data_IF_917554171967
#
_entry.id   IF_917554171967
#
_cell.length_a   1.000
_cell.length_b   1.000
_cell.length_c   1.000
_cell.angle_alpha   90.00
_cell.angle_beta   90.00
_cell.angle_gamma   90.00
#
_symmetry.space_group_name_H-M   'P 1'
#
loop_
_entity.id
_entity.type
_entity.pdbx_description
1 polymer ?
#
# COMPACT_ATOMS: atom_id res chain seq x y z
N UNK A 1 1.25 -10.27 -7.34
CA UNK A 1 1.84 -10.18 -6.00
C UNK A 1 0.83 -11.00 -5.11
N UNK A 2 0.98 -11.61 -3.53
CA UNK A 2 -0.18 -11.68 -2.69
C UNK A 2 -0.98 -11.22 -1.43
N UNK A 3 -2.31 -10.94 -2.13
CA UNK A 3 -3.12 -10.50 -0.89
C UNK A 3 -3.67 -11.46 0.09
N UNK A 4 -3.82 -11.26 1.14
CA UNK A 4 -4.22 -12.10 2.26
C UNK A 4 -5.38 -10.92 2.55
N UNK A 5 -7.03 -11.70 3.06
CA UNK A 5 -8.06 -10.77 3.77
C UNK A 5 -7.90 -11.04 5.11
N UNK A 6 -7.61 -9.82 5.86
CA UNK A 6 -7.72 -9.76 7.20
C UNK A 6 -8.31 -10.35 7.98
N UNK A 7 -9.49 -10.48 8.12
CA UNK A 7 -10.90 -11.04 8.59
C UNK A 7 -11.10 -12.80 8.53
N UNK A 8 -11.05 -12.89 7.37
CA UNK A 8 -11.21 -14.30 6.67
C UNK A 8 -10.12 -15.21 6.94
N UNK A 9 -8.60 -14.51 6.63
CA UNK A 9 -7.86 -15.36 6.55
C UNK A 9 -7.73 -15.42 5.00
N UNK A 10 -8.32 -15.21 3.75
CA UNK A 10 -8.07 -16.00 2.38
C UNK A 10 -7.74 -15.52 1.78
N UNK A 11 -6.43 -16.05 0.99
CA UNK A 11 -5.76 -15.45 -0.37
C UNK A 11 -6.09 -15.13 -2.01
N UNK A 12 -5.52 -14.20 -2.11
CA UNK A 12 -5.91 -13.60 -3.04
C UNK A 12 -4.72 -13.61 -3.93
N UNK A 13 -4.35 -14.15 -5.35
CA UNK A 13 -3.33 -13.93 -6.10
C UNK A 13 -3.62 -12.64 -7.24
N UNK A 14 -3.34 -11.57 -6.78
CA UNK A 14 -3.44 -10.65 -7.53
C UNK A 14 -2.63 -10.30 -8.54
N UNK A 15 -2.42 -9.99 -9.63
CA UNK A 15 -1.83 -10.20 -11.49
C UNK A 15 -1.96 -8.53 -11.41
N UNK A 16 -0.31 -8.15 -10.74
CA UNK A 16 0.12 -6.71 -11.21
C UNK A 16 -0.41 -5.95 -12.45
N UNK A 17 -0.37 -6.79 -13.37
CA UNK A 17 -0.56 -6.70 -14.98
C UNK A 17 -1.95 -6.42 -15.54
N UNK A 18 -2.85 -6.83 -14.43
CA UNK A 18 -3.82 -6.38 -14.64
C UNK A 18 -4.65 -5.69 -13.97
N UNK A 19 -4.18 -4.88 -12.75
CA UNK A 19 -4.11 -3.64 -12.17
C UNK A 19 -4.56 -2.54 -13.27
N UNK A 20 -5.37 -2.04 -13.13
CA UNK A 20 -5.80 -0.58 -13.83
C UNK A 20 -4.99 0.49 -13.08
N UNK A 21 -3.85 0.52 -12.32
CA UNK A 21 -3.20 1.56 -12.04
C UNK A 21 -2.33 0.75 -10.49
N UNK A 22 -1.84 2.27 -9.25
CA UNK A 22 -1.19 1.31 -8.94
C UNK A 22 -1.78 0.68 -7.35
N UNK A 23 -3.00 0.96 -7.44
CA UNK A 23 -4.03 0.59 -6.22
C UNK A 23 -5.15 -0.60 -6.89
N UNK A 24 -5.69 -1.59 -6.69
CA UNK A 24 -6.49 -2.53 -6.36
C UNK A 24 -7.70 -2.85 -5.18
N UNK A 25 -8.87 -2.48 -5.37
CA UNK A 25 -9.52 -2.47 -4.05
C UNK A 25 -11.16 -3.58 -5.03
N UNK A 26 -11.10 -4.23 -4.09
CA UNK A 26 -11.84 -6.06 -4.09
C UNK A 26 -12.57 -6.06 -3.06
N UNK A 27 -13.57 -6.33 -2.87
CA UNK A 27 -14.40 -7.23 -1.78
C UNK A 27 -14.30 -8.92 -1.75
N UNK A 28 -13.94 -8.97 -0.48
CA UNK A 28 -13.76 -10.39 -0.25
C UNK A 28 -14.78 -11.59 -0.09
N UNK A 29 -14.67 -12.59 -1.41
CA UNK A 29 -15.85 -13.20 -1.15
C UNK A 29 -16.46 -14.04 -0.34
N UNK A 30 -15.56 -14.27 1.11
CA UNK A 30 -16.53 -14.89 1.86
C UNK A 30 -16.84 -14.24 2.97
N UNK A 31 -16.29 -12.82 3.17
CA UNK A 31 -16.87 -12.10 4.71
C UNK A 31 -17.47 -10.44 3.78
N UNK A 32 -16.97 -10.38 2.70
CA UNK A 32 -17.50 -8.82 2.75
C UNK A 32 -16.62 -7.97 2.27
N UNK A 33 -15.37 -8.42 3.08
CA UNK A 33 -14.48 -7.29 3.78
C UNK A 33 -13.72 -6.23 2.60
N UNK A 34 -13.76 -5.62 2.35
CA UNK A 34 -12.98 -4.26 1.19
C UNK A 34 -11.44 -4.52 1.53
N UNK A 35 -10.79 -5.31 0.55
CA UNK A 35 -9.32 -5.21 0.38
C UNK A 35 -8.56 -4.30 -0.40
N UNK A 36 -8.01 -3.67 0.02
CA UNK A 36 -6.88 -2.65 -0.65
C UNK A 36 -5.65 -3.03 -1.04
N UNK A 37 -5.40 -2.96 -2.25
CA UNK A 37 -3.93 -3.62 -2.80
C UNK A 37 -3.21 -2.44 -3.06
N UNK A 38 -2.31 -1.96 -2.87
CA UNK A 38 -1.39 -1.08 -3.32
C UNK A 38 -0.13 -1.73 -3.85
N UNK A 39 0.20 -1.54 -5.60
CA UNK A 39 1.61 -1.96 -5.43
C UNK A 39 2.71 -1.02 -5.75
N UNK A 40 2.75 -1.86 -4.82
CA UNK A 40 4.53 -1.31 -4.57
C UNK A 40 6.03 -0.80 -5.54
N UNK A 41 5.91 0.04 -5.53
CA UNK A 41 6.36 0.74 -6.69
C UNK A 41 7.97 0.32 -6.00
N UNK A 42 8.90 -0.56 -6.40
CA UNK A 42 10.35 -0.80 -6.25
C UNK A 42 11.19 0.36 -6.51
N UNK A 43 10.72 1.50 -6.61
CA UNK A 43 11.07 3.23 -6.87
C UNK A 43 10.31 4.41 -6.36
N UNK A 44 9.70 4.49 -5.60
CA UNK A 44 10.33 5.90 -5.16
C UNK A 44 9.62 5.63 -3.84
N UNK A 45 10.65 5.78 -2.15
CA UNK A 45 10.12 6.49 -1.10
C UNK A 45 10.47 7.69 -1.51
N UNK A 46 9.45 8.40 -1.91
CA UNK A 46 9.55 9.73 -1.49
C UNK A 46 8.40 9.50 -0.01
N UNK A 47 8.89 9.20 1.27
CA UNK A 47 8.28 9.62 2.65
C UNK A 47 9.33 10.71 2.55
N UNK A 48 8.13 12.05 2.21
CA UNK A 48 8.80 13.37 3.02
C UNK A 48 8.48 13.46 4.52
N UNK A 49 9.93 12.57 4.91
CA UNK A 49 10.37 12.59 6.58
C UNK A 49 10.52 14.17 6.31
N UNK A 50 9.63 14.66 6.51
CA UNK A 50 9.88 16.19 7.69
C UNK A 50 11.43 16.45 7.95
N UNK A 51 11.75 17.53 6.48
CA UNK A 51 12.86 18.95 7.07
C UNK A 51 11.90 19.51 7.76
N UNK A 52 12.25 19.25 8.85
CA UNK A 52 11.98 20.56 9.90
C UNK A 52 13.29 20.67 10.36
N UNK A 53 13.97 21.74 9.65
CA UNK A 53 14.67 23.21 10.10
C UNK A 53 16.17 22.94 10.61
N UNK A 54 16.75 23.95 10.24
CA UNK A 54 18.30 23.76 10.73
C UNK A 54 18.29 25.07 11.80
N UNK A 55 19.10 25.31 12.21
CA UNK A 55 19.95 26.36 13.08
C UNK A 55 18.82 27.51 14.26
N UNK A 56 19.88 27.27 15.51
CA UNK A 56 19.76 28.54 16.41
C UNK A 56 20.84 28.33 17.03
N UNK A 57 22.09 28.87 16.81
CA UNK A 57 22.64 29.99 16.68
C UNK A 57 23.56 29.89 17.73
N UNK A 58 25.17 30.01 17.27
CA UNK A 58 26.19 30.69 18.23
C UNK A 58 26.00 32.02 18.61
N UNK A 59 25.91 31.91 19.76
CA UNK A 59 26.52 33.41 20.60
C UNK A 59 27.09 33.16 22.18
#
# INVERSE_FOLDING_TARGET
MLAICEECSKKYNVDESKMKGDRARFSCQECGHIIVVVRKRTGHVTDPVNASEQSSLNQ
#
